data_IF_964350094914
#
_entry.id   IF_964350094914
#
_cell.length_a   1.000
_cell.length_b   1.000
_cell.length_c   1.000
_cell.angle_alpha   90.00
_cell.angle_beta   90.00
_cell.angle_gamma   90.00
#
_symmetry.space_group_name_H-M   'P 1'
#
loop_
_entity.id
_entity.type
_entity.pdbx_description
1 polymer ?
#
# COMPACT_ATOMS: atom_id res chain seq x y z
N UNK A 1 6.37 24.92 -22.19
CA UNK A 1 5.31 26.05 -22.01
C UNK A 1 5.02 26.36 -20.43
N UNK A 2 5.45 27.73 -20.45
CA UNK A 2 5.27 28.35 -18.79
C UNK A 2 3.82 28.60 -18.68
N UNK A 3 3.18 28.15 -17.62
CA UNK A 3 1.97 28.51 -17.07
C UNK A 3 2.15 29.22 -16.42
N UNK A 4 1.08 30.42 -16.18
CA UNK A 4 0.89 31.71 -15.56
C UNK A 4 -0.13 31.73 -14.84
N UNK A 5 -1.51 30.52 -14.97
CA UNK A 5 -2.09 30.04 -14.16
C UNK A 5 -2.55 29.01 -14.92
N UNK A 6 -3.77 27.79 -14.83
CA UNK A 6 -4.87 27.00 -15.23
C UNK A 6 -5.39 27.62 -16.53
N UNK A 7 -4.57 26.84 -17.40
CA UNK A 7 -4.41 27.48 -18.75
C UNK A 7 -5.60 26.67 -19.69
N UNK A 8 -6.96 27.26 -19.92
CA UNK A 8 -8.17 26.84 -20.68
C UNK A 8 -7.61 26.69 -22.22
N UNK A 9 -6.80 27.07 -22.60
CA UNK A 9 -6.00 26.80 -23.84
C UNK A 9 -4.81 25.53 -24.07
N UNK A 10 -4.67 25.00 -22.77
CA UNK A 10 -3.67 23.89 -22.79
C UNK A 10 -4.85 23.07 -22.60
N UNK A 11 -6.05 22.44 -21.60
CA UNK A 11 -6.62 21.73 -20.78
C UNK A 11 -8.14 21.01 -22.04
N UNK A 12 -7.97 22.13 -22.96
CA UNK A 12 -8.88 22.13 -24.20
C UNK A 12 -8.59 21.61 -25.61
N UNK A 13 -6.96 21.31 -25.74
CA UNK A 13 -6.51 21.43 -26.87
C UNK A 13 -6.25 19.25 -26.98
N UNK A 14 -6.61 19.03 -28.77
CA UNK A 14 -6.31 17.92 -28.92
C UNK A 14 -4.96 17.62 -29.28
N UNK A 15 -4.71 15.94 -28.86
CA UNK A 15 -3.21 15.98 -29.32
C UNK A 15 -2.25 16.63 -30.42
N UNK A 16 -2.78 16.68 -31.72
CA UNK A 16 -2.27 17.67 -32.94
C UNK A 16 -2.21 19.05 -32.94
N UNK A 17 -2.66 19.76 -31.61
CA UNK A 17 -2.40 20.69 -31.32
C UNK A 17 -1.57 21.45 -30.01
N UNK A 18 -1.12 20.07 -29.45
CA UNK A 18 0.21 20.00 -28.35
C UNK A 18 1.13 19.52 -29.19
N UNK A 19 1.19 18.43 -30.51
CA UNK A 19 2.77 18.17 -31.24
C UNK A 19 3.82 19.01 -31.27
N UNK A 20 4.88 18.89 -30.80
CA UNK A 20 6.06 19.25 -30.06
C UNK A 20 6.10 20.08 -28.77
N UNK A 21 5.01 20.24 -28.01
CA UNK A 21 5.14 20.44 -26.63
C UNK A 21 5.49 19.60 -25.96
N UNK A 22 6.80 19.26 -25.49
CA UNK A 22 7.37 18.10 -24.68
C UNK A 22 7.64 18.67 -22.69
N UNK A 23 7.38 20.15 -22.56
CA UNK A 23 7.87 20.47 -21.29
C UNK A 23 6.38 21.65 -20.93
N UNK A 24 5.69 21.80 -20.08
CA UNK A 24 4.93 22.21 -19.16
C UNK A 24 5.12 22.15 -17.67
N UNK A 25 5.13 24.38 -17.50
CA UNK A 25 5.92 24.14 -16.25
C UNK A 25 5.23 25.73 -15.67
N UNK A 26 4.45 25.18 -14.12
CA UNK A 26 3.29 26.16 -14.10
C UNK A 26 4.44 26.83 -12.05
N UNK A 27 5.59 26.19 -12.14
CA UNK A 27 6.94 26.56 -10.92
C UNK A 27 6.99 28.22 -10.25
N UNK A 28 6.53 28.71 -11.38
CA UNK A 28 6.73 30.29 -10.84
C UNK A 28 5.06 30.80 -10.36
N UNK A 29 4.48 29.69 -10.06
CA UNK A 29 3.52 30.05 -9.36
C UNK A 29 3.12 29.46 -8.40
N UNK A 30 2.50 30.60 -7.33
CA UNK A 30 1.94 30.05 -5.73
C UNK A 30 0.39 29.82 -5.55
N UNK A 31 -0.08 29.63 -6.38
CA UNK A 31 -1.97 29.38 -6.49
C UNK A 31 -1.46 28.03 -7.05
N UNK A 32 -2.27 27.07 -6.57
CA UNK A 32 -2.89 25.79 -7.42
C UNK A 32 -3.47 25.75 -8.76
N UNK A 33 -2.67 24.82 -9.75
CA UNK A 33 -2.99 24.57 -11.07
C UNK A 33 -3.57 22.92 -11.57
N UNK A 34 -4.32 23.57 -12.55
CA UNK A 34 -5.15 22.47 -13.27
C UNK A 34 -4.09 22.32 -14.73
N UNK A 35 -3.54 21.34 -14.77
CA UNK A 35 -3.09 20.74 -15.99
C UNK A 35 -3.43 18.99 -16.03
N UNK A 36 -4.17 19.35 -17.47
CA UNK A 36 -4.90 18.03 -17.74
C UNK A 36 -4.48 18.33 -19.38
N UNK A 37 -3.52 16.50 -19.86
CA UNK A 37 -3.40 16.14 -20.74
C UNK A 37 -3.97 14.78 -21.12
N UNK A 38 -4.69 14.42 -20.65
CA UNK A 38 -5.73 12.97 -20.90
C UNK A 38 -5.74 13.03 -22.41
N UNK A 39 -5.77 13.81 -23.12
CA UNK A 39 -6.19 13.59 -24.57
C UNK A 39 -4.90 13.99 -25.46
N UNK A 40 -3.52 13.56 -25.03
CA UNK A 40 -2.49 13.86 -25.98
C UNK A 40 -1.62 12.28 -25.85
N UNK A 41 -0.84 12.00 -26.54
CA UNK A 41 -0.37 11.15 -26.97
C UNK A 41 0.90 10.74 -27.00
N UNK A 42 1.98 12.18 -26.89
CA UNK A 42 3.28 12.30 -26.05
C UNK A 42 3.72 12.27 -24.71
N UNK A 43 4.97 12.12 -24.51
CA UNK A 43 5.21 11.78 -23.49
C UNK A 43 5.70 13.64 -23.06
N UNK A 44 5.50 14.12 -21.81
CA UNK A 44 5.59 15.18 -20.95
C UNK A 44 6.63 15.20 -19.88
N UNK A 45 7.01 16.46 -19.74
CA UNK A 45 7.73 16.31 -18.48
C UNK A 45 6.81 18.13 -18.24
N UNK A 46 6.35 17.75 -17.29
CA UNK A 46 5.13 18.23 -16.18
C UNK A 46 6.07 18.80 -15.06
N UNK A 47 5.94 19.95 -14.70
CA UNK A 47 6.08 20.81 -13.27
C UNK A 47 5.20 21.35 -13.08
N UNK A 48 4.40 21.12 -11.62
CA UNK A 48 3.70 21.96 -10.67
C UNK A 48 4.02 22.96 -10.42
N UNK A 49 3.06 23.72 -9.73
CA UNK A 49 3.30 25.31 -8.79
C UNK A 49 3.80 24.66 -7.29
N UNK A 50 3.75 25.91 -6.45
CA UNK A 50 3.35 25.35 -5.23
C UNK A 50 2.39 25.57 -4.24
N UNK A 51 1.11 25.62 -4.96
CA UNK A 51 -0.06 25.20 -4.21
C UNK A 51 -0.37 23.90 -4.88
N UNK A 52 -1.91 23.89 -4.41
CA UNK A 52 -2.74 22.27 -4.24
C UNK A 52 -3.02 22.40 -6.13
N UNK A 53 -1.96 21.50 -6.77
CA UNK A 53 -2.25 20.68 -8.24
C UNK A 53 -3.30 20.24 -8.67
N UNK A 54 -3.60 20.02 -9.97
CA UNK A 54 -4.41 18.65 -10.39
C UNK A 54 -3.75 18.34 -11.72
N UNK A 55 -2.94 17.72 -11.56
CA UNK A 55 -2.04 17.42 -12.76
C UNK A 55 -2.50 15.62 -13.42
N UNK A 56 -3.18 15.56 -15.10
CA UNK A 56 -3.42 14.60 -15.27
C UNK A 56 -2.06 14.65 -16.94
N UNK A 57 -1.35 13.05 -16.95
CA UNK A 57 -0.05 13.35 -17.91
C UNK A 57 -0.96 12.53 -18.96
N UNK A 58 -0.33 12.50 -20.12
CA UNK A 58 -0.90 11.65 -21.49
C UNK A 58 -0.71 9.96 -21.44
N UNK A 59 -0.74 9.90 -22.34
CA UNK A 59 -0.65 8.15 -22.99
C UNK A 59 0.33 7.68 -23.23
N UNK A 60 1.68 8.50 -23.16
CA UNK A 60 2.89 7.47 -23.19
C UNK A 60 3.61 8.48 -21.69
N UNK A 61 5.28 7.77 -22.11
CA UNK A 61 5.82 7.93 -20.37
C UNK A 61 5.72 9.58 -19.95
N UNK A 62 5.39 9.97 -18.73
CA UNK A 62 5.36 11.17 -18.49
C UNK A 62 6.11 11.37 -17.70
N UNK A 63 6.94 12.18 -17.15
CA UNK A 63 7.77 12.87 -16.13
C UNK A 63 7.29 14.07 -14.91
N UNK A 64 6.47 13.99 -14.25
CA UNK A 64 5.78 14.69 -13.54
C UNK A 64 6.40 15.32 -11.74
N UNK A 65 7.14 16.45 -11.97
CA UNK A 65 7.12 17.03 -10.96
C UNK A 65 5.69 17.60 -10.71
N UNK A 66 5.69 17.34 -9.16
CA UNK A 66 4.21 17.92 -8.41
C UNK A 66 4.71 18.87 -8.12
N UNK A 67 5.75 19.61 -7.51
CA UNK A 67 5.98 20.96 -6.91
C UNK A 67 5.63 20.46 -4.97
N UNK A 68 5.20 21.43 -4.64
CA UNK A 68 4.81 21.64 -2.92
C UNK A 68 3.63 21.64 -2.96
N UNK A 69 2.85 21.13 -2.10
CA UNK A 69 1.55 21.58 -1.94
C UNK A 69 0.55 20.26 -1.69
N UNK A 70 -0.66 19.83 -1.60
CA UNK A 70 -1.20 19.24 -1.56
C UNK A 70 -1.78 18.48 -2.74
N UNK A 71 -1.31 18.25 -3.82
CA UNK A 71 -1.95 17.77 -4.89
C UNK A 71 -2.51 16.15 -5.71
N UNK A 72 -3.17 16.24 -6.39
CA UNK A 72 -4.05 15.57 -6.83
C UNK A 72 -3.53 14.84 -8.50
N UNK A 73 -3.09 14.06 -8.65
CA UNK A 73 -1.86 13.66 -10.29
C UNK A 73 -2.88 12.19 -10.54
N UNK A 74 -2.52 11.93 -11.78
CA UNK A 74 -2.59 11.09 -12.68
C UNK A 74 -1.75 10.85 -13.55
N UNK A 75 -0.49 10.03 -13.50
CA UNK A 75 0.11 9.64 -14.27
C UNK A 75 -0.47 9.39 -15.66
N UNK A 76 -1.42 8.66 -15.87
CA UNK A 76 -2.19 8.22 -17.60
C UNK A 76 -1.66 7.03 -17.89
N UNK A 77 -1.55 6.44 -19.31
CA UNK A 77 -1.01 5.19 -19.71
C UNK A 77 0.62 5.57 -19.83
N UNK A 78 1.24 4.83 -19.83
CA UNK A 78 2.92 4.45 -19.89
C UNK A 78 3.51 4.01 -18.77
N UNK A 79 4.66 4.47 -19.01
CA UNK A 79 6.01 4.37 -17.63
C UNK A 79 6.41 5.36 -17.37
N UNK A 80 5.66 5.85 -16.03
CA UNK A 80 5.02 7.64 -15.58
C UNK A 80 6.07 7.67 -14.54
N UNK A 81 6.90 8.44 -14.37
CA UNK A 81 7.77 9.31 -13.24
C UNK A 81 7.04 10.00 -12.70
N UNK A 82 6.42 9.81 -11.29
CA UNK A 82 6.71 11.06 -10.28
C UNK A 82 7.43 11.35 -9.14
N UNK A 83 7.78 12.53 -9.42
CA UNK A 83 8.60 13.36 -8.21
C UNK A 83 7.99 14.57 -7.39
N UNK A 84 8.20 14.39 -6.02
CA UNK A 84 7.94 16.05 -5.25
C UNK A 84 8.49 16.04 -4.05
N UNK A 85 7.79 17.25 -3.69
CA UNK A 85 8.36 17.55 -2.34
C UNK A 85 7.18 17.24 -1.76
N UNK A 86 7.49 17.76 0.00
CA UNK A 86 7.05 17.03 1.06
C UNK A 86 5.67 17.51 0.85
N UNK A 87 4.47 16.64 1.18
CA UNK A 87 2.59 16.94 1.42
C UNK A 87 2.02 15.54 1.25
N UNK A 88 0.82 15.85 0.96
CA UNK A 88 -0.30 15.07 1.03
C UNK A 88 -0.38 14.74 -0.48
N UNK A 89 -0.22 13.40 -1.01
CA UNK A 89 -0.68 13.58 -2.29
C UNK A 89 -1.86 12.80 -2.51
N UNK A 90 -2.67 12.48 -3.74
CA UNK A 90 -3.78 11.80 -3.84
C UNK A 90 -3.28 11.24 -5.42
N UNK A 91 -2.86 9.71 -5.68
CA UNK A 91 -3.02 9.72 -7.03
C UNK A 91 -2.53 8.38 -7.59
N UNK A 92 -3.17 8.37 -8.86
CA UNK A 92 -3.26 7.21 -9.51
C UNK A 92 -1.99 7.23 -10.17
N UNK A 93 -1.06 6.23 -10.72
CA UNK A 93 -0.09 6.49 -11.99
C UNK A 93 -0.72 5.56 -13.11
N UNK A 94 -1.33 5.01 -12.80
CA UNK A 94 -1.99 4.14 -13.97
C UNK A 94 -2.05 2.59 -14.49
N UNK A 95 -1.71 2.23 -15.98
CA UNK A 95 -1.27 1.28 -16.82
C UNK A 95 -0.21 2.07 -16.79
N UNK A 96 0.96 0.66 -16.47
CA UNK A 96 2.03 0.77 -16.73
C UNK A 96 3.49 0.14 -15.59
N UNK A 97 4.59 0.70 -15.94
CA UNK A 97 5.90 0.56 -14.67
C UNK A 97 6.30 2.04 -14.48
N UNK A 98 5.52 2.13 -13.34
CA UNK A 98 5.69 3.24 -12.58
C UNK A 98 6.49 3.53 -11.60
N UNK A 99 7.20 4.91 -11.39
CA UNK A 99 7.93 5.18 -10.43
C UNK A 99 7.68 6.42 -9.87
N UNK A 100 7.47 6.20 -7.98
CA UNK A 100 7.27 7.25 -7.34
C UNK A 100 8.10 7.72 -6.24
N UNK A 101 8.48 8.80 -6.22
CA UNK A 101 9.22 9.46 -5.48
C UNK A 101 8.59 10.75 -4.39
N UNK A 102 8.51 10.13 -3.17
CA UNK A 102 7.96 11.48 -2.18
C UNK A 102 8.57 12.16 -1.88
N UNK A 103 10.13 12.18 -2.04
CA UNK A 103 10.76 12.74 -1.89
C UNK A 103 11.53 12.91 -0.05
N UNK A 104 11.38 14.01 0.64
CA UNK A 104 11.68 14.68 2.02
C UNK A 104 10.89 14.94 2.50
N UNK A 105 10.54 14.71 3.68
CA UNK A 105 9.29 15.22 4.61
C UNK A 105 8.29 14.01 4.85
N UNK A 106 7.86 14.54 5.61
CA UNK A 106 6.39 13.37 6.06
C UNK A 106 5.16 13.52 5.45
N UNK A 107 5.17 12.54 4.12
CA UNK A 107 4.90 12.38 2.92
C UNK A 107 3.12 11.19 3.40
N UNK A 108 2.69 11.66 2.48
CA UNK A 108 1.10 10.86 2.66
C UNK A 108 0.36 10.99 1.29
N UNK A 109 0.81 9.56 0.60
CA UNK A 109 0.00 9.18 -0.70
C UNK A 109 -1.25 8.31 0.06
N UNK A 110 -2.36 8.62 -1.14
CA UNK A 110 -3.82 8.19 -1.21
C UNK A 110 -3.93 8.02 -2.05
N UNK A 111 -4.02 6.54 -2.38
CA UNK A 111 -4.64 5.87 -3.70
C UNK A 111 -3.74 5.29 -4.75
N UNK A 112 -2.66 4.74 -4.12
CA UNK A 112 -1.71 4.05 -4.81
C UNK A 112 -2.32 2.99 -6.02
N UNK A 113 -2.53 3.18 -7.01
CA UNK A 113 -3.29 2.06 -7.82
C UNK A 113 -2.08 1.68 -9.58
N UNK A 114 -1.89 0.42 -9.43
CA UNK A 114 -1.42 -0.21 -10.61
C UNK A 114 -2.21 -0.71 -10.89
N UNK A 115 -2.93 0.00 -11.92
CA UNK A 115 -3.92 -0.63 -13.24
C UNK A 115 -3.71 -1.78 -13.92
N UNK A 116 -2.56 -1.89 -14.13
CA UNK A 116 -1.77 -2.63 -14.71
C UNK A 116 0.27 -2.35 -14.83
N UNK A 117 0.85 -3.30 -14.76
CA UNK A 117 2.25 -3.37 -14.87
C UNK A 117 2.72 -3.33 -13.75
N UNK A 118 4.16 -2.74 -12.50
CA UNK A 118 4.79 -2.67 -11.61
C UNK A 118 4.56 -1.30 -11.32
N UNK A 119 4.92 -1.51 -9.88
CA UNK A 119 4.91 -0.38 -9.11
C UNK A 119 6.28 0.07 -8.30
N UNK A 120 6.43 1.59 -8.39
CA UNK A 120 7.91 1.61 -7.53
C UNK A 120 7.86 2.63 -6.68
N UNK A 121 7.53 2.49 -5.25
CA UNK A 121 7.69 3.55 -4.55
C UNK A 121 8.72 3.81 -3.47
N UNK A 122 9.11 5.12 -3.57
CA UNK A 122 10.36 5.65 -2.38
C UNK A 122 9.68 6.53 -1.63
N UNK A 123 9.18 6.35 -0.17
CA UNK A 123 8.94 7.38 0.95
C UNK A 123 10.20 8.43 1.18
N UNK A 124 11.28 8.10 1.40
CA UNK A 124 12.30 8.95 1.20
C UNK A 124 12.81 9.34 2.36
N UNK A 125 12.70 10.44 2.70
CA UNK A 125 13.07 10.90 4.30
C UNK A 125 12.16 11.61 4.93
N UNK A 126 11.99 11.09 6.26
CA UNK A 126 10.58 11.49 6.74
C UNK A 126 9.29 10.53 7.23
N UNK A 127 8.47 10.54 7.88
CA UNK A 127 7.70 9.61 8.45
C UNK A 127 6.59 9.70 7.36
N UNK A 128 6.59 8.36 6.57
CA UNK A 128 5.68 8.44 4.98
C UNK A 128 4.98 7.40 5.15
N UNK A 129 3.45 8.12 4.61
CA UNK A 129 2.28 6.91 4.81
C UNK A 129 1.45 6.79 3.32
N UNK A 130 1.69 5.23 3.08
CA UNK A 130 1.77 4.62 1.54
C UNK A 130 0.67 3.90 1.72
N UNK A 131 -0.44 4.44 1.31
CA UNK A 131 -2.09 3.63 1.13
C UNK A 131 -2.08 2.77 -0.28
N UNK A 132 -1.91 1.57 -0.49
CA UNK A 132 -2.25 0.74 -1.51
C UNK A 132 -3.32 0.44 -1.60
N UNK A 133 -4.41 1.07 -3.01
CA UNK A 133 -5.45 0.71 -2.99
C UNK A 133 -5.41 -0.61 -3.94
N UNK A 134 -6.48 -1.79 -3.97
CA UNK A 134 -6.59 -2.74 -4.96
C UNK A 134 -5.46 -3.33 -4.88
N UNK A 135 -4.23 -3.71 -4.31
CA UNK A 135 -3.12 -4.23 -4.48
C UNK A 135 -3.32 -5.77 -4.79
N UNK A 136 -4.52 -6.09 -5.16
CA UNK A 136 -5.13 -7.67 -5.23
C UNK A 136 -3.89 -8.21 -6.48
N UNK A 137 -3.23 -7.82 -7.01
CA UNK A 137 -2.23 -7.52 -7.87
C UNK A 137 -0.63 -7.11 -8.04
N UNK A 138 -0.88 -6.08 -7.44
CA UNK A 138 0.42 -5.13 -7.72
C UNK A 138 1.74 -5.68 -7.80
N UNK A 139 2.97 -5.74 -8.61
CA UNK A 139 4.03 -6.31 -8.20
C UNK A 139 5.06 -4.60 -8.52
N UNK A 140 6.51 -5.17 -7.88
CA UNK A 140 7.23 -3.85 -7.34
C UNK A 140 7.81 -4.01 -6.51
N UNK A 141 8.21 -2.27 -6.12
CA UNK A 141 9.02 -1.87 -4.83
C UNK A 141 8.53 -1.15 -3.86
N UNK A 142 7.87 -1.24 -2.73
CA UNK A 142 7.43 -0.30 -1.84
C UNK A 142 8.58 0.03 -1.10
N UNK A 143 9.68 0.72 -0.42
CA UNK A 143 10.25 1.47 0.02
C UNK A 143 10.24 2.40 0.82
N UNK A 144 10.34 2.56 2.51
CA UNK A 144 9.45 3.95 3.31
C UNK A 144 10.88 4.94 3.56
N UNK A 145 12.12 4.07 3.16
CA UNK A 145 13.64 5.06 3.18
C UNK A 145 13.79 5.39 4.77
N UNK A 146 13.75 6.44 5.04
CA UNK A 146 14.11 7.22 6.19
C UNK A 146 13.18 7.28 7.39
N UNK A 147 13.14 6.85 8.15
CA UNK A 147 12.42 7.84 8.96
C UNK A 147 10.93 6.45 9.84
N UNK A 148 10.06 7.12 10.25
CA UNK A 148 8.91 5.74 10.87
C UNK A 148 7.72 5.61 9.72
N UNK A 149 7.32 4.30 9.19
CA UNK A 149 7.12 4.75 7.91
C UNK A 149 6.20 3.65 7.72
N UNK A 150 5.06 4.34 7.16
CA UNK A 150 3.78 3.19 7.15
C UNK A 150 3.21 2.49 6.21
N UNK A 151 2.69 1.48 5.85
CA UNK A 151 2.17 1.16 4.42
C UNK A 151 0.93 0.46 4.59
N UNK A 152 -0.41 1.02 3.83
CA UNK A 152 -1.89 0.24 4.31
C UNK A 152 -2.09 0.22 3.15
N UNK A 153 -2.50 -1.54 3.18
CA UNK A 153 -2.78 -2.64 2.30
C UNK A 153 -4.52 -2.49 2.61
N UNK A 154 -5.32 -2.38 1.85
CA UNK A 154 -6.82 -1.81 1.29
C UNK A 154 -7.46 -3.71 1.10
N UNK A 155 -8.61 -3.82 1.06
CA UNK A 155 -9.34 -4.78 0.53
C UNK A 155 -9.10 -5.50 -0.16
N UNK A 156 -8.66 -6.85 0.45
CA UNK A 156 -8.04 -7.91 0.65
C UNK A 156 -6.84 -7.91 -0.14
N UNK A 157 -6.32 -6.85 -0.41
CA UNK A 157 -4.48 -6.37 -0.76
C UNK A 157 -3.90 -8.10 -0.60
N UNK A 158 -3.35 -7.86 -1.87
CA UNK A 158 -2.51 -9.12 -2.07
C UNK A 158 -1.10 -8.47 -2.24
N UNK A 159 -0.23 -8.31 -1.02
CA UNK A 159 0.92 -7.62 -0.86
C UNK A 159 2.37 -8.73 -1.12
N UNK A 160 2.22 -10.15 -1.75
CA UNK A 160 3.30 -10.93 -1.53
C UNK A 160 4.33 -11.23 -2.63
N UNK A 161 3.51 -10.57 -3.73
CA UNK A 161 4.19 -9.87 -4.98
C UNK A 161 4.97 -8.81 -5.07
N UNK A 162 4.91 -7.69 -3.79
CA UNK A 162 5.56 -7.17 -3.79
C UNK A 162 7.05 -6.85 -2.78
N UNK A 163 8.16 -6.68 -3.18
CA UNK A 163 9.25 -6.24 -2.62
C UNK A 163 9.52 -4.98 -1.38
N UNK A 164 9.00 -5.37 -0.44
CA UNK A 164 8.93 -4.30 0.97
C UNK A 164 10.27 -3.79 1.58
N UNK A 165 10.71 -2.47 1.80
CA UNK A 165 11.29 -2.70 2.48
C UNK A 165 11.58 -1.41 3.18
N UNK A 166 12.12 -0.88 4.39
CA UNK A 166 12.27 0.24 5.27
C UNK A 166 10.89 0.92 5.72
N UNK A 167 9.36 -0.56 6.14
CA UNK A 167 8.85 0.03 6.22
C UNK A 167 8.02 -0.41 7.74
N UNK A 168 7.90 -0.03 8.65
CA UNK A 168 7.89 -0.57 10.02
C UNK A 168 6.52 -0.61 10.66
N UNK A 169 5.50 -0.54 9.42
CA UNK A 169 3.96 0.01 10.19
C UNK A 169 3.55 -0.92 8.86
N UNK A 170 2.28 -2.06 9.02
CA UNK A 170 1.34 -2.64 8.17
C UNK A 170 0.20 -2.03 8.87
N UNK A 171 -1.02 -1.20 7.84
CA UNK A 171 -1.84 -0.84 8.73
C UNK A 171 -2.82 -1.50 7.76
N UNK A 172 -3.68 -2.39 8.47
CA UNK A 172 -4.99 -3.32 7.42
C UNK A 172 -6.26 -2.55 7.69
N UNK A 173 -6.87 -2.18 6.61
CA UNK A 173 -8.11 -1.58 6.16
C UNK A 173 -9.25 -2.53 6.47
N UNK A 174 -10.65 -2.57 7.43
CA UNK A 174 -11.46 -3.17 7.26
C UNK A 174 -12.92 -2.55 6.98
N UNK A 175 -12.78 -2.15 6.63
CA UNK A 175 -13.88 -1.36 5.63
C UNK A 175 -14.81 -2.40 4.49
N UNK A 176 -16.10 -3.31 4.69
CA UNK A 176 -16.39 -3.86 3.90
C UNK A 176 -16.61 -5.70 4.35
N UNK A 177 -16.33 -6.14 5.70
CA UNK A 177 -16.31 -7.11 5.68
C UNK A 177 -15.27 -8.07 5.81
N UNK A 178 -14.18 -7.20 6.76
CA UNK A 178 -13.24 -8.34 7.03
C UNK A 178 -12.21 -9.09 6.10
N UNK A 179 -11.89 -8.00 5.08
CA UNK A 179 -10.98 -8.26 3.71
C UNK A 179 -9.63 -8.82 4.73
N UNK A 180 -8.99 -10.16 4.06
CA UNK A 180 -8.08 -10.68 4.73
C UNK A 180 -6.47 -10.23 3.69
N UNK A 181 -5.11 -9.29 4.69
CA UNK A 181 -4.13 -8.56 3.77
C UNK A 181 -3.51 -10.62 4.07
N UNK A 182 -3.10 -10.86 2.52
CA UNK A 182 -2.48 -11.54 2.11
C UNK A 182 -0.72 -11.22 1.32
N UNK A 183 0.01 -12.07 2.71
CA UNK A 183 1.40 -11.43 2.59
C UNK A 183 2.53 -12.95 2.48
N UNK A 184 3.23 -12.81 2.31
CA UNK A 184 4.48 -13.81 2.40
C UNK A 184 5.25 -13.91 4.25
N UNK A 185 5.49 -15.06 4.43
CA UNK A 185 6.03 -14.77 6.02
C UNK A 185 6.94 -13.94 5.93
N UNK A 186 8.19 -13.99 5.20
CA UNK A 186 9.37 -13.29 5.47
C UNK A 186 8.58 -11.64 5.54
N UNK A 187 7.92 -11.01 5.10
CA UNK A 187 7.11 -9.70 4.74
C UNK A 187 6.47 -9.73 5.78
N UNK A 188 5.43 -10.13 6.87
CA UNK A 188 4.99 -10.31 8.20
C UNK A 188 6.32 -9.90 8.90
N UNK A 189 7.15 -10.54 9.10
CA UNK A 189 8.21 -10.80 9.46
C UNK A 189 9.23 -9.67 9.70
N UNK A 190 8.71 -8.60 8.75
CA UNK A 190 9.77 -7.78 8.06
C UNK A 190 9.34 -6.34 8.89
N UNK A 191 7.65 -6.10 8.93
CA UNK A 191 7.21 -4.95 9.83
C UNK A 191 7.46 -5.06 11.31
N UNK A 192 7.76 -4.26 12.09
CA UNK A 192 7.52 -3.58 13.27
C UNK A 192 6.51 -3.78 13.80
N UNK A 193 5.60 -3.19 13.08
CA UNK A 193 4.05 -3.46 13.90
C UNK A 193 2.90 -4.02 12.60
N UNK A 194 1.73 -4.46 13.03
CA UNK A 194 0.57 -4.79 12.34
C UNK A 194 -0.26 -4.35 12.94
N UNK A 195 -1.01 -3.36 12.43
CA UNK A 195 -2.36 -2.92 13.09
C UNK A 195 -3.68 -2.61 12.15
N UNK A 196 -4.77 -2.21 12.82
CA UNK A 196 -6.00 -1.96 11.73
C UNK A 196 -6.12 -0.39 12.03
N UNK A 197 -6.81 0.16 10.63
CA UNK A 197 -6.66 1.81 10.67
C UNK A 197 -7.72 2.27 11.83
N UNK A 198 -7.21 3.46 12.07
CA UNK A 198 -7.71 3.97 13.55
C UNK A 198 -8.99 4.88 13.17
N UNK A 199 -10.03 4.68 13.74
CA UNK A 199 -11.63 5.35 13.59
C UNK A 199 -12.08 3.95 14.00
N UNK A 200 -12.16 2.80 13.64
CA UNK A 200 -12.84 1.68 14.07
C UNK A 200 -12.16 0.59 14.97
N UNK A 201 -12.81 0.67 16.21
CA UNK A 201 -12.68 -0.28 17.33
C UNK A 201 -12.22 -1.88 17.12
N UNK A 202 -11.79 -2.25 15.98
CA UNK A 202 -11.33 -3.31 15.74
C UNK A 202 -9.96 -3.67 16.28
N UNK A 203 -10.06 -4.26 17.35
CA UNK A 203 -8.51 -4.68 17.70
C UNK A 203 -8.20 -5.76 17.18
N UNK A 204 -9.06 -6.36 16.09
CA UNK A 204 -8.39 -7.52 15.51
C UNK A 204 -8.30 -7.11 13.77
N UNK A 205 -6.84 -7.93 13.93
CA UNK A 205 -6.49 -7.79 12.00
C UNK A 205 -6.36 -9.19 11.69
N UNK A 206 -6.73 -9.01 9.99
CA UNK A 206 -6.95 -10.14 9.61
C UNK A 206 -5.78 -10.47 7.91
N UNK A 207 -5.02 -11.31 8.55
CA UNK A 207 -3.80 -11.87 7.78
C UNK A 207 -4.00 -13.48 6.96
N UNK A 208 -3.49 -13.42 6.00
CA UNK A 208 -2.97 -14.54 5.22
C UNK A 208 -2.01 -15.02 4.81
N UNK A 209 -1.85 -16.05 5.22
CA UNK A 209 -0.20 -16.51 4.06
C UNK A 209 -0.15 -16.73 2.50
N UNK A 210 0.60 -16.36 1.97
CA UNK A 210 0.58 -16.62 0.67
C UNK A 210 0.96 -18.13 -0.22
N UNK A 211 1.85 -18.71 1.00
CA UNK A 211 2.57 -19.86 0.59
C UNK A 211 3.22 -20.63 2.16
N UNK A 212 3.45 -21.92 1.68
CA UNK A 212 3.93 -22.53 2.75
C UNK A 212 5.12 -21.84 3.57
N UNK A 213 4.83 -22.04 5.23
CA UNK A 213 6.09 -21.06 5.75
C UNK A 213 6.13 -20.83 7.24
N UNK A 214 7.14 -20.53 8.11
CA UNK A 214 6.94 -19.92 9.25
C UNK A 214 7.02 -18.53 9.48
N UNK A 215 5.77 -18.69 10.41
CA UNK A 215 5.37 -16.92 10.93
C UNK A 215 4.96 -16.50 12.53
N UNK A 216 5.95 -16.01 13.07
CA UNK A 216 5.81 -15.67 14.75
C UNK A 216 5.89 -14.08 14.77
N UNK A 217 4.33 -14.06 15.10
CA UNK A 217 3.44 -12.86 15.27
C UNK A 217 3.60 -11.62 16.55
N UNK A 218 4.58 -12.43 17.47
CA UNK A 218 4.30 -12.27 18.81
C UNK A 218 4.60 -10.95 19.03
N UNK A 219 5.68 -10.12 18.19
CA UNK A 219 6.20 -8.82 18.38
C UNK A 219 5.56 -7.82 17.62
N UNK A 220 4.80 -8.28 16.14
CA UNK A 220 4.29 -7.56 15.20
C UNK A 220 2.63 -7.03 15.74
N UNK A 221 2.08 -8.09 16.42
CA UNK A 221 0.47 -7.48 16.77
C UNK A 221 0.65 -6.95 18.08
N UNK A 222 1.67 -6.67 19.00
CA UNK A 222 1.63 -5.86 19.79
C UNK A 222 0.74 -6.20 20.77
N UNK A 223 -0.22 -7.78 21.33
CA UNK A 223 -1.41 -8.42 21.79
C UNK A 223 -2.57 -8.27 21.21
N UNK A 224 -1.97 -7.86 19.92
CA UNK A 224 -3.79 -7.46 19.40
C UNK A 224 -4.51 -8.58 19.11
N UNK A 225 -5.57 -9.34 18.53
CA UNK A 225 -6.08 -10.31 18.22
C UNK A 225 -5.70 -10.49 16.84
N UNK A 226 -5.69 -11.71 16.30
CA UNK A 226 -5.72 -11.55 14.81
C UNK A 226 -6.64 -13.04 14.31
N UNK A 227 -6.98 -12.82 13.05
CA UNK A 227 -7.84 -13.77 12.45
C UNK A 227 -6.74 -14.29 11.35
N UNK A 228 -6.40 -15.18 11.56
CA UNK A 228 -5.04 -16.14 11.37
C UNK A 228 -5.52 -16.91 10.04
N UNK A 229 -5.34 -17.01 8.46
CA UNK A 229 -5.24 -18.04 7.95
C UNK A 229 -4.19 -18.89 7.43
N UNK A 230 -3.43 -19.89 7.27
CA UNK A 230 -2.28 -20.31 6.79
C UNK A 230 -2.79 -20.61 5.37
N UNK A 231 -1.53 -21.18 4.46
CA UNK A 231 -1.59 -21.76 3.20
C UNK A 231 -2.10 -23.15 3.30
N UNK A 232 -2.12 -23.24 1.84
CA UNK A 232 -2.92 -24.82 1.67
C UNK A 232 -1.31 -26.10 1.72
N UNK A 233 -0.36 -25.66 2.07
CA UNK A 233 1.00 -26.15 2.56
C UNK A 233 1.64 -26.39 4.00
N UNK A 234 1.84 -27.05 4.80
CA UNK A 234 2.61 -27.17 6.12
C UNK A 234 3.25 -25.61 6.34
N UNK A 235 2.25 -24.81 7.51
CA UNK A 235 2.64 -23.79 8.09
C UNK A 235 3.46 -24.24 9.65
N UNK A 236 3.93 -23.07 10.08
CA UNK A 236 4.50 -22.85 11.60
C UNK A 236 3.46 -21.31 12.01
N UNK A 237 2.69 -21.26 12.77
CA UNK A 237 1.83 -20.08 12.67
C UNK A 237 2.15 -19.85 14.29
N UNK A 238 2.81 -18.77 14.96
CA UNK A 238 2.91 -18.19 15.89
C UNK A 238 2.09 -16.70 15.96
N UNK A 239 1.01 -16.69 16.75
CA UNK A 239 -0.21 -15.29 17.06
C UNK A 239 0.84 -14.67 18.00
N UNK A 240 -0.03 -13.92 18.52
CA UNK A 240 0.46 -12.73 20.31
C UNK A 240 -0.11 -13.17 21.19
N UNK A 241 -0.63 -12.10 21.81
CA UNK A 241 -1.30 -12.43 23.72
C UNK A 241 -2.66 -11.88 22.78
N UNK A 242 -3.21 -11.86 21.80
CA UNK A 242 -4.87 -11.50 21.62
C UNK A 242 -5.48 -12.84 21.74
N UNK A 243 -6.66 -12.39 21.70
CA UNK A 243 -8.08 -13.55 21.20
C UNK A 243 -8.37 -13.68 19.88
N UNK A 244 -6.93 -14.77 19.80
CA UNK A 244 -6.82 -15.09 18.00
C UNK A 244 -7.76 -16.06 17.81
N UNK A 245 -8.16 -16.31 16.06
CA UNK A 245 -8.88 -17.23 15.16
C UNK A 245 -7.81 -17.43 14.48
N UNK A 246 -7.41 -18.78 14.40
CA UNK A 246 -6.26 -19.07 13.13
C UNK A 246 -6.93 -20.79 12.96
N UNK A 247 -6.74 -20.47 11.24
CA UNK A 247 -7.04 -21.22 10.44
C UNK A 247 -5.44 -22.26 10.07
N UNK A 248 -5.23 -23.22 9.92
CA UNK A 248 -3.94 -24.14 9.21
C UNK A 248 -4.47 -24.03 8.29
N UNK A 249 -5.71 -24.47 7.25
CA UNK A 249 -6.15 -24.88 6.19
C UNK A 249 -5.67 -26.16 6.32
N UNK A 250 -4.58 -26.28 4.56
CA UNK A 250 -4.61 -27.62 4.52
C UNK A 250 -2.61 -27.88 4.65
N UNK A 251 -2.47 -29.23 4.86
CA UNK A 251 -0.99 -29.16 5.19
C UNK A 251 -0.86 -30.04 6.81
N UNK A 252 0.19 -30.08 6.98
CA UNK A 252 0.59 -30.14 8.55
C UNK A 252 1.18 -29.31 9.60
N UNK A 253 0.43 -28.37 9.59
CA UNK A 253 0.75 -27.23 10.64
C UNK A 253 0.75 -27.23 11.69
N UNK A 254 1.66 -26.93 12.64
CA UNK A 254 2.27 -26.12 13.65
C UNK A 254 1.48 -24.69 14.48
N UNK A 255 0.68 -24.80 15.01
CA UNK A 255 -0.06 -23.65 15.53
C UNK A 255 -0.06 -23.48 17.00
N UNK A 256 0.30 -21.85 17.58
CA UNK A 256 0.15 -21.81 18.44
C UNK A 256 -0.36 -20.43 18.63
N UNK A 257 -1.41 -20.15 19.31
CA UNK A 257 -1.81 -18.99 19.88
C UNK A 257 -1.52 -17.93 20.91
N UNK A 258 -0.65 -18.28 21.56
CA UNK A 258 -0.09 -17.65 22.43
C UNK A 258 -0.83 -17.26 23.60
N UNK A 259 -0.71 -16.03 24.09
CA UNK A 259 -1.92 -15.99 25.37
C UNK A 259 -3.06 -15.70 24.94
N UNK A 260 -4.21 -16.06 25.30
CA UNK A 260 -5.65 -15.25 24.99
C UNK A 260 -6.79 -16.38 25.44
N UNK A 261 -7.67 -16.32 24.67
CA UNK A 261 -8.68 -17.29 24.56
C UNK A 261 -8.96 -17.18 22.92
N UNK A 262 -8.16 -18.24 22.18
CA UNK A 262 -7.90 -18.56 21.43
C UNK A 262 -8.78 -19.84 20.32
N UNK A 263 -9.27 -19.67 19.57
CA UNK A 263 -9.59 -20.37 18.27
C UNK A 263 -9.30 -21.28 16.93
N UNK A 264 -9.24 -22.17 17.36
CA UNK A 264 -8.03 -23.22 16.27
C UNK A 264 -9.54 -23.67 15.35
N UNK A 265 -9.04 -23.42 13.99
CA UNK A 265 -10.39 -23.76 13.49
C UNK A 265 -10.16 -24.65 12.11
N UNK A 266 -10.48 -25.76 12.15
CA UNK A 266 -10.48 -26.84 10.93
C UNK A 266 -11.42 -26.70 9.84
N UNK A 267 -11.22 -27.00 8.72
CA UNK A 267 -11.86 -27.63 7.57
C UNK A 267 -12.28 -28.89 7.40
N UNK A 268 -13.33 -29.51 7.55
CA UNK A 268 -13.37 -31.05 7.29
C UNK A 268 -13.19 -31.19 6.07
N UNK A 269 -12.23 -32.50 6.05
CA UNK A 269 -11.31 -33.11 5.28
C UNK A 269 -10.23 -32.46 4.78
N UNK A 270 -9.06 -31.82 5.54
CA UNK A 270 -8.09 -31.36 5.29
C UNK A 270 -7.12 -32.90 5.62
N UNK A 271 -6.06 -33.08 4.43
CA UNK A 271 -5.03 -34.21 4.56
C UNK A 271 -4.21 -33.47 5.39
N UNK A 272 -3.82 -33.98 6.51
CA UNK A 272 -2.72 -33.36 7.26
C UNK A 272 -2.52 -34.41 8.59
N UNK A 273 -1.70 -33.65 9.56
CA UNK A 273 -1.52 -34.35 11.01
C UNK A 273 -1.28 -32.86 11.67
N UNK A 274 -1.81 -31.67 12.18
CA UNK A 274 -1.52 -30.23 12.73
C UNK A 274 -1.37 -30.33 13.94
N UNK A 275 -0.59 -29.74 14.62
CA UNK A 275 -0.13 -29.74 16.14
C UNK A 275 -0.92 -28.58 16.17
N UNK A 276 -1.31 -28.48 17.67
CA UNK A 276 -1.64 -26.77 18.68
C UNK A 276 -0.85 -27.25 19.37
N UNK A 277 0.31 -26.38 19.95
CA UNK A 277 0.87 -26.02 20.83
C UNK A 277 0.06 -25.31 21.87
N UNK A 278 -0.94 -24.53 21.58
CA UNK A 278 -1.45 -23.86 22.47
C UNK A 278 -2.76 -24.57 23.49
N UNK A 279 -2.25 -24.78 24.98
CA UNK A 279 -3.23 -25.39 25.86
C UNK A 279 -2.78 -24.76 27.26
N UNK A 280 -2.14 -23.69 27.03
CA UNK A 280 -1.47 -23.14 28.70
C UNK A 280 -2.53 -22.23 28.98
N UNK A 281 -3.78 -22.21 29.61
CA UNK A 281 -5.10 -21.62 29.85
C UNK A 281 -4.54 -20.29 30.44
N UNK A 282 -5.20 -19.02 29.86
CA UNK A 282 -5.24 -18.06 30.01
C UNK A 282 -5.86 -17.63 31.37
N UNK A 283 -5.99 -16.49 31.71
CA UNK A 283 -6.55 -16.19 33.19
C UNK A 283 -8.30 -15.98 33.06
N UNK A 284 -8.85 -17.33 33.27
CA UNK A 284 -10.45 -17.08 32.95
C UNK A 284 -10.70 -16.33 33.78
N UNK A 285 -11.65 -14.90 33.33
CA UNK A 285 -12.34 -14.21 33.89
C UNK A 285 -13.97 -14.74 34.02
N UNK A 286 -13.76 -15.57 35.39
CA UNK A 286 -15.03 -15.64 35.80
C UNK A 286 -15.93 -14.40 35.85
N UNK A 287 -17.71 -14.28 34.67
CA UNK A 287 -18.38 -13.61 35.42
C UNK A 287 -19.02 -13.79 36.50
#
# INVERSE_FOLDING_TARGET
>A
MNLTSTSTGLNGRNDSQLSGVEAISAAAESAGVVINLSSQSEGFAITGSSGADTITGGSDNDSINRGAGNDVLSGGDGNDFIDGAAGAFFGVSGPGNDTIDLGAGDDSSWALIAASGTISVSGGAGNDFMALFGATAASGTIDGGSGFDSMQAQQSGDISTLAISNVERLVTYNAYGNPSIKATAAQFESFDTIVSYVGQESDTVSLTLAGPGGVDLTDELLGRSVIFTGSSGDDTITTSNGNDTISGSGGNDSVNGGLGNDTFVFAANLAGSSVIADFEGGPGVGT
#
